data_IF_556660561421
#
_entry.id   IF_556660561421
#
_cell.length_a   1.000
_cell.length_b   1.000
_cell.length_c   1.000
_cell.angle_alpha   90.00
_cell.angle_beta   90.00
_cell.angle_gamma   90.00
#
_symmetry.space_group_name_H-M   'P 1'
#
loop_
_entity.id
_entity.type
_entity.pdbx_description
1 polymer ?
2 water ?
#
# COMPACT_ATOMS: atom_id res chain seq x y z
N UNK A 10 -7.97 -67.84 -39.13
CA UNK A 10 -7.86 -67.52 -37.68
C UNK A 10 -6.45 -67.02 -37.26
N UNK A 11 -5.53 -66.88 -38.23
CA UNK A 11 -4.58 -65.74 -38.20
C UNK A 11 -4.84 -64.89 -39.46
N UNK A 12 -6.12 -64.70 -39.70
CA UNK A 12 -6.74 -63.60 -40.44
C UNK A 12 -7.62 -63.06 -39.30
N UNK A 13 -7.57 -63.79 -38.18
CA UNK A 13 -8.20 -63.44 -36.91
C UNK A 13 -7.24 -62.57 -36.09
N UNK A 14 -6.09 -63.10 -35.68
CA UNK A 14 -4.97 -62.26 -35.26
C UNK A 14 -5.07 -60.88 -35.96
N UNK A 15 -5.15 -60.86 -37.29
CA UNK A 15 -5.33 -59.56 -37.98
C UNK A 15 -6.49 -58.76 -37.39
N UNK A 16 -7.71 -59.28 -37.54
CA UNK A 16 -8.96 -58.72 -36.95
C UNK A 16 -8.82 -58.08 -35.57
N UNK A 17 -8.11 -58.79 -34.69
CA UNK A 17 -7.93 -58.45 -33.29
C UNK A 17 -7.09 -57.19 -33.14
N UNK A 18 -6.07 -57.10 -33.99
CA UNK A 18 -5.17 -55.97 -34.00
C UNK A 18 -5.81 -54.76 -34.67
N UNK A 19 -6.60 -54.98 -35.72
CA UNK A 19 -7.39 -53.88 -36.31
C UNK A 19 -8.36 -53.25 -35.32
N UNK A 20 -8.48 -53.87 -34.15
CA UNK A 20 -9.48 -53.45 -33.17
C UNK A 20 -8.75 -52.86 -31.98
N UNK A 21 -7.65 -53.51 -31.58
CA UNK A 21 -6.73 -52.93 -30.61
C UNK A 21 -6.35 -51.51 -31.04
N UNK A 22 -5.67 -51.39 -32.18
CA UNK A 22 -5.56 -50.15 -32.91
C UNK A 22 -6.75 -49.19 -32.75
N UNK A 23 -7.88 -49.43 -33.40
CA UNK A 23 -9.01 -48.48 -33.34
C UNK A 23 -9.32 -47.90 -31.94
N UNK A 24 -9.07 -48.73 -30.93
CA UNK A 24 -9.38 -48.40 -29.55
C UNK A 24 -8.23 -47.61 -28.95
N UNK A 25 -7.00 -48.06 -29.20
CA UNK A 25 -5.81 -47.22 -29.01
C UNK A 25 -5.94 -45.88 -29.74
N UNK A 26 -6.59 -45.85 -30.90
CA UNK A 26 -6.74 -44.58 -31.54
C UNK A 26 -7.87 -43.80 -30.96
N UNK A 27 -8.93 -44.48 -30.52
CA UNK A 27 -10.05 -43.83 -29.80
C UNK A 27 -9.61 -43.22 -28.45
N UNK A 28 -8.70 -43.91 -27.77
CA UNK A 28 -8.23 -43.48 -26.47
C UNK A 28 -7.33 -42.27 -26.56
N UNK A 29 -6.23 -42.39 -27.30
CA UNK A 29 -5.43 -41.24 -27.72
C UNK A 29 -6.23 -40.01 -28.15
N UNK A 30 -7.18 -40.11 -29.08
CA UNK A 30 -8.05 -38.94 -29.29
C UNK A 30 -8.75 -38.42 -27.99
N UNK A 31 -8.99 -39.30 -27.00
CA UNK A 31 -9.50 -38.91 -25.66
C UNK A 31 -8.46 -38.09 -24.88
N UNK A 32 -7.21 -38.52 -24.90
CA UNK A 32 -6.11 -37.83 -24.23
C UNK A 32 -5.72 -36.51 -24.85
N UNK A 33 -5.69 -36.44 -26.17
CA UNK A 33 -5.49 -35.16 -26.86
C UNK A 33 -6.49 -34.11 -26.40
N UNK A 34 -7.77 -34.43 -26.38
CA UNK A 34 -8.78 -33.50 -25.93
C UNK A 34 -8.49 -33.12 -24.48
N UNK A 35 -8.11 -34.10 -23.67
CA UNK A 35 -7.79 -33.83 -22.28
C UNK A 35 -6.56 -32.96 -22.11
N UNK A 36 -5.48 -33.22 -22.83
CA UNK A 36 -4.33 -32.33 -22.82
C UNK A 36 -4.67 -30.92 -23.24
N UNK A 37 -5.37 -30.82 -24.38
CA UNK A 37 -5.70 -29.55 -24.95
C UNK A 37 -6.47 -28.73 -23.92
N UNK A 38 -7.33 -29.38 -23.15
CA UNK A 38 -8.03 -28.66 -22.14
C UNK A 38 -7.18 -28.13 -21.01
N UNK A 39 -6.19 -28.90 -20.60
CA UNK A 39 -5.30 -28.50 -19.57
C UNK A 39 -4.50 -27.30 -20.04
N UNK A 40 -3.98 -27.32 -21.28
CA UNK A 40 -3.18 -26.21 -21.76
C UNK A 40 -4.01 -24.98 -21.81
N UNK A 41 -5.27 -25.12 -22.21
CA UNK A 41 -6.18 -24.00 -22.29
C UNK A 41 -6.39 -23.40 -20.89
N UNK A 42 -6.75 -24.24 -19.92
CA UNK A 42 -7.01 -23.77 -18.57
C UNK A 42 -5.75 -23.07 -18.00
N UNK A 43 -4.60 -23.55 -18.40
CA UNK A 43 -3.37 -23.05 -17.87
C UNK A 43 -3.16 -21.63 -18.37
N UNK A 44 -3.36 -21.43 -19.66
CA UNK A 44 -3.18 -20.15 -20.27
C UNK A 44 -4.09 -19.18 -19.64
N UNK A 45 -5.31 -19.60 -19.41
CA UNK A 45 -6.32 -18.71 -18.97
C UNK A 45 -6.00 -18.32 -17.53
N UNK A 46 -5.46 -19.23 -16.72
CA UNK A 46 -5.09 -18.92 -15.33
C UNK A 46 -3.81 -18.06 -15.25
N UNK A 47 -2.76 -18.45 -15.96
CA UNK A 47 -1.58 -17.68 -15.93
C UNK A 47 -1.88 -16.20 -16.31
N UNK A 48 -2.79 -16.02 -17.26
CA UNK A 48 -3.10 -14.69 -17.73
C UNK A 48 -3.85 -13.93 -16.64
N UNK A 49 -4.74 -14.60 -15.90
CA UNK A 49 -5.44 -13.98 -14.83
C UNK A 49 -4.39 -13.54 -13.82
N UNK A 50 -3.38 -14.37 -13.62
CA UNK A 50 -2.29 -14.00 -12.70
C UNK A 50 -1.51 -12.77 -13.17
N UNK A 51 -1.11 -12.72 -14.48
CA UNK A 51 -0.39 -11.57 -15.04
C UNK A 51 -1.20 -10.26 -14.95
N UNK A 52 -2.52 -10.41 -14.95
CA UNK A 52 -3.43 -9.32 -14.88
C UNK A 52 -3.38 -8.80 -13.52
N UNK A 53 -3.34 -9.69 -12.52
CA UNK A 53 -3.13 -9.21 -11.14
C UNK A 53 -1.75 -8.50 -10.99
N UNK A 54 -0.72 -9.04 -11.58
CA UNK A 54 0.54 -8.41 -11.48
C UNK A 54 0.48 -6.99 -12.06
N UNK A 55 -0.10 -6.85 -13.27
CA UNK A 55 -0.21 -5.55 -13.92
C UNK A 55 -0.99 -4.60 -13.04
N UNK A 56 -2.14 -5.02 -12.57
CA UNK A 56 -2.89 -4.19 -11.68
C UNK A 56 -2.03 -3.73 -10.51
N UNK A 57 -1.41 -4.70 -9.82
CA UNK A 57 -0.57 -4.45 -8.69
C UNK A 57 0.55 -3.52 -8.99
N UNK A 58 1.19 -3.74 -10.11
CA UNK A 58 2.21 -2.86 -10.56
C UNK A 58 1.87 -1.37 -10.56
N UNK A 59 0.84 -1.03 -11.31
CA UNK A 59 0.23 0.28 -11.35
C UNK A 59 -0.16 0.75 -9.96
N UNK A 60 -0.96 -0.02 -9.26
CA UNK A 60 -1.48 0.49 -7.99
C UNK A 60 -0.33 0.61 -6.89
N UNK A 61 0.76 -0.14 -7.02
CA UNK A 61 1.87 0.01 -6.09
C UNK A 61 2.65 1.30 -6.34
N UNK A 62 2.78 1.67 -7.59
CA UNK A 62 3.47 2.88 -7.88
C UNK A 62 2.74 4.04 -7.23
N UNK A 63 1.40 4.00 -7.24
CA UNK A 63 0.62 5.13 -6.71
C UNK A 63 0.74 5.15 -5.22
N UNK A 64 0.68 3.96 -4.60
CA UNK A 64 0.97 3.79 -3.16
C UNK A 64 2.33 4.34 -2.68
N UNK A 65 3.34 4.24 -3.53
CA UNK A 65 4.61 4.90 -3.29
C UNK A 65 4.64 6.39 -3.28
N UNK A 66 3.88 7.02 -4.21
CA UNK A 66 3.88 8.46 -4.37
C UNK A 66 3.20 8.95 -3.11
N UNK A 67 2.18 8.26 -2.67
CA UNK A 67 1.55 8.50 -1.42
C UNK A 67 2.54 8.39 -0.27
N UNK A 68 3.37 7.34 -0.25
CA UNK A 68 4.34 7.25 0.81
C UNK A 68 5.29 8.42 0.77
N UNK A 69 5.75 8.79 -0.42
CA UNK A 69 6.68 9.86 -0.55
C UNK A 69 6.06 11.15 -0.07
N UNK A 70 4.75 11.32 -0.34
CA UNK A 70 3.94 12.44 0.17
C UNK A 70 4.06 12.61 1.68
N UNK A 71 3.59 11.61 2.41
CA UNK A 71 3.69 11.54 3.85
C UNK A 71 5.10 11.84 4.42
N UNK A 72 6.14 11.21 3.85
CA UNK A 72 7.51 11.45 4.25
C UNK A 72 7.88 12.94 4.04
N UNK A 73 7.48 13.56 2.92
CA UNK A 73 7.81 14.97 2.73
C UNK A 73 7.16 15.72 3.87
N UNK A 74 5.90 15.43 4.17
CA UNK A 74 5.22 16.10 5.25
C UNK A 74 5.91 15.95 6.60
N UNK A 75 6.34 14.73 6.91
CA UNK A 75 6.94 14.47 8.20
C UNK A 75 8.27 15.17 8.38
N UNK A 76 8.96 15.50 7.31
CA UNK A 76 10.28 16.03 7.49
C UNK A 76 10.43 17.49 7.10
N UNK A 77 9.32 18.15 6.77
CA UNK A 77 9.30 19.61 6.61
C UNK A 77 9.58 20.32 7.95
N UNK A 78 10.16 21.52 7.92
CA UNK A 78 10.32 22.39 9.13
C UNK A 78 10.11 23.89 8.72
N UNK A 79 10.03 24.89 9.67
CA UNK A 79 10.27 25.18 11.12
C UNK A 79 10.51 24.02 12.11
N UNK B 10 0.64 -59.77 -48.11
CA UNK B 10 -0.80 -59.97 -47.84
C UNK B 10 -1.08 -60.17 -46.35
N UNK B 11 -0.69 -61.32 -45.78
CA UNK B 11 -1.03 -61.59 -44.35
C UNK B 11 0.10 -61.59 -43.31
N UNK B 12 0.99 -62.59 -43.34
CA UNK B 12 2.19 -62.62 -42.47
C UNK B 12 2.74 -61.20 -42.25
N UNK B 13 2.35 -60.27 -43.15
CA UNK B 13 2.86 -58.88 -43.25
C UNK B 13 1.91 -57.77 -42.68
N UNK B 14 0.58 -57.88 -42.88
CA UNK B 14 -0.40 -57.01 -42.16
C UNK B 14 -0.22 -57.13 -40.62
N UNK B 15 0.08 -58.35 -40.15
CA UNK B 15 0.50 -58.62 -38.76
C UNK B 15 1.87 -58.01 -38.41
N UNK B 16 2.85 -58.10 -39.33
CA UNK B 16 4.18 -57.51 -39.09
C UNK B 16 4.00 -56.01 -38.87
N UNK B 17 3.19 -55.39 -39.73
CA UNK B 17 2.78 -53.99 -39.62
C UNK B 17 2.25 -53.64 -38.20
N UNK B 18 1.18 -54.31 -37.78
CA UNK B 18 0.50 -53.95 -36.53
C UNK B 18 1.32 -54.24 -35.28
N UNK B 19 2.10 -55.32 -35.25
CA UNK B 19 2.99 -55.55 -34.10
C UNK B 19 3.73 -54.27 -33.67
N UNK B 20 4.13 -53.43 -34.63
CA UNK B 20 4.79 -52.14 -34.34
C UNK B 20 3.78 -51.01 -34.27
N UNK B 21 3.03 -50.78 -35.35
CA UNK B 21 2.13 -49.64 -35.39
C UNK B 21 1.35 -49.51 -34.06
N UNK B 22 0.79 -50.63 -33.56
CA UNK B 22 0.21 -50.75 -32.19
C UNK B 22 1.21 -50.54 -31.07
N UNK B 23 2.18 -51.45 -30.92
CA UNK B 23 3.22 -51.34 -29.90
C UNK B 23 3.83 -49.93 -29.82
N UNK B 24 3.58 -49.11 -30.85
CA UNK B 24 4.04 -47.71 -30.95
C UNK B 24 3.01 -46.76 -30.28
N UNK B 25 1.80 -46.69 -30.87
CA UNK B 25 0.61 -46.11 -30.23
C UNK B 25 0.44 -46.38 -28.71
N UNK B 26 0.98 -47.48 -28.19
CA UNK B 26 0.93 -47.77 -26.74
C UNK B 26 1.81 -46.84 -25.92
N UNK B 27 3.04 -46.66 -26.41
CA UNK B 27 4.08 -45.77 -25.82
C UNK B 27 3.64 -44.32 -25.92
N UNK B 28 3.03 -43.97 -27.06
CA UNK B 28 2.51 -42.64 -27.35
C UNK B 28 1.20 -42.28 -26.58
N UNK B 29 0.93 -43.00 -25.50
CA UNK B 29 -0.33 -42.89 -24.79
C UNK B 29 0.14 -42.91 -23.37
N UNK B 30 1.03 -43.83 -23.07
CA UNK B 30 1.63 -43.80 -21.78
C UNK B 30 2.43 -42.51 -21.64
N UNK B 31 2.98 -42.02 -22.76
CA UNK B 31 3.52 -40.66 -22.88
C UNK B 31 2.51 -39.59 -22.41
N UNK B 32 1.39 -39.42 -23.11
CA UNK B 32 0.41 -38.40 -22.74
C UNK B 32 -0.09 -38.56 -21.33
N UNK B 33 -0.51 -39.77 -21.00
CA UNK B 33 -0.94 -40.07 -19.68
C UNK B 33 0.07 -39.43 -18.71
N UNK B 34 1.36 -39.62 -19.00
CA UNK B 34 2.41 -39.05 -18.18
C UNK B 34 2.47 -37.51 -18.27
N UNK B 35 2.36 -36.96 -19.48
CA UNK B 35 2.51 -35.53 -19.63
C UNK B 35 1.27 -34.75 -19.13
N UNK B 36 0.25 -35.49 -18.76
CA UNK B 36 -0.98 -34.95 -18.29
C UNK B 36 -0.98 -35.06 -16.79
N UNK B 37 -0.32 -36.09 -16.26
CA UNK B 37 -0.09 -36.18 -14.82
C UNK B 37 0.81 -35.02 -14.46
N UNK B 38 1.81 -34.74 -15.29
CA UNK B 38 2.69 -33.58 -15.14
C UNK B 38 1.92 -32.26 -15.15
N UNK B 39 1.06 -32.07 -16.16
CA UNK B 39 0.16 -30.95 -16.20
C UNK B 39 -0.65 -30.79 -14.93
N UNK B 40 -1.21 -31.85 -14.37
CA UNK B 40 -2.00 -31.72 -13.16
C UNK B 40 -1.24 -31.37 -11.94
N UNK B 41 -0.03 -31.90 -11.82
CA UNK B 41 0.81 -31.78 -10.64
C UNK B 41 1.22 -30.34 -10.66
N UNK B 42 1.34 -29.82 -11.88
CA UNK B 42 1.67 -28.45 -12.07
C UNK B 42 0.58 -27.47 -11.70
N UNK B 43 -0.66 -27.69 -12.14
CA UNK B 43 -1.80 -26.90 -11.72
C UNK B 43 -1.86 -26.85 -10.19
N UNK B 44 -1.58 -27.94 -9.47
CA UNK B 44 -1.90 -27.87 -8.05
C UNK B 44 -0.89 -27.04 -7.29
N UNK B 45 0.35 -27.18 -7.74
CA UNK B 45 1.47 -26.39 -7.32
C UNK B 45 1.31 -24.91 -7.70
N UNK B 46 0.93 -24.57 -8.94
CA UNK B 46 0.60 -23.16 -9.27
C UNK B 46 -0.60 -22.55 -8.47
N UNK B 47 -1.66 -23.32 -8.20
CA UNK B 47 -2.76 -22.74 -7.49
C UNK B 47 -2.39 -22.54 -6.03
N UNK B 48 -1.48 -23.38 -5.55
CA UNK B 48 -1.05 -23.27 -4.17
C UNK B 48 -0.20 -21.95 -4.01
N UNK B 49 0.67 -21.65 -4.99
CA UNK B 49 1.45 -20.49 -4.91
C UNK B 49 0.50 -19.33 -4.92
N UNK B 50 -0.49 -19.42 -5.81
CA UNK B 50 -1.50 -18.38 -5.91
C UNK B 50 -2.20 -18.18 -4.54
N UNK B 51 -2.65 -19.31 -3.93
CA UNK B 51 -3.29 -19.25 -2.64
C UNK B 51 -2.39 -18.67 -1.54
N UNK B 52 -1.08 -18.94 -1.62
CA UNK B 52 -0.15 -18.40 -0.65
C UNK B 52 -0.13 -16.92 -0.80
N UNK B 53 -0.07 -16.43 -2.05
CA UNK B 53 -0.15 -14.94 -2.32
C UNK B 53 -1.42 -14.36 -1.69
N UNK B 54 -2.53 -15.01 -1.86
CA UNK B 54 -3.79 -14.45 -1.40
C UNK B 54 -3.68 -14.28 0.10
N UNK B 55 -3.21 -15.33 0.73
CA UNK B 55 -3.07 -15.36 2.14
C UNK B 55 -2.07 -14.35 2.75
N UNK B 56 -0.82 -14.30 2.26
CA UNK B 56 0.11 -13.26 2.63
C UNK B 56 -0.67 -11.94 2.62
N UNK B 57 -1.30 -11.74 1.46
CA UNK B 57 -2.02 -10.53 1.12
C UNK B 57 -3.17 -10.22 2.07
N UNK B 58 -3.95 -11.23 2.43
CA UNK B 58 -4.97 -11.06 3.44
C UNK B 58 -4.48 -10.41 4.74
N UNK B 59 -3.50 -11.03 5.38
CA UNK B 59 -2.78 -10.54 6.58
C UNK B 59 -2.15 -9.21 6.37
N UNK B 60 -1.40 -9.03 5.29
CA UNK B 60 -0.80 -7.69 5.12
C UNK B 60 -1.81 -6.54 4.78
N UNK B 61 -2.97 -6.84 4.22
CA UNK B 61 -3.99 -5.81 4.06
C UNK B 61 -4.56 -5.26 5.35
N UNK B 62 -4.82 -6.15 6.31
CA UNK B 62 -5.37 -5.79 7.62
C UNK B 62 -4.41 -4.81 8.31
N UNK B 63 -3.12 -5.08 8.24
CA UNK B 63 -2.16 -4.16 8.83
C UNK B 63 -2.16 -2.86 8.13
N UNK B 64 -2.30 -2.88 6.82
CA UNK B 64 -2.49 -1.65 6.05
C UNK B 64 -3.72 -0.82 6.42
N UNK B 65 -4.85 -1.45 6.68
CA UNK B 65 -6.00 -0.77 7.25
C UNK B 65 -5.79 -0.08 8.57
N UNK B 66 -5.03 -0.71 9.47
CA UNK B 66 -4.77 -0.08 10.70
C UNK B 66 -3.92 1.11 10.49
N UNK B 67 -2.93 0.99 9.64
CA UNK B 67 -2.09 2.12 9.37
C UNK B 67 -2.98 3.23 8.98
N UNK B 68 -3.93 2.89 8.10
CA UNK B 68 -4.87 3.82 7.56
C UNK B 68 -5.68 4.56 8.62
N UNK B 69 -6.38 3.78 9.45
CA UNK B 69 -7.18 4.30 10.52
C UNK B 69 -6.38 5.15 11.44
N UNK B 70 -5.13 4.76 11.67
CA UNK B 70 -4.19 5.57 12.39
C UNK B 70 -4.19 6.94 11.78
N UNK B 71 -3.80 7.04 10.50
CA UNK B 71 -3.75 8.29 9.78
C UNK B 71 -5.05 9.07 9.89
N UNK B 72 -6.20 8.42 9.70
CA UNK B 72 -7.45 9.10 9.80
C UNK B 72 -7.54 9.68 11.20
N UNK B 73 -7.14 8.92 12.23
CA UNK B 73 -7.28 9.47 13.56
C UNK B 73 -6.55 10.78 13.68
N UNK B 74 -5.29 10.91 13.33
CA UNK B 74 -4.73 12.24 13.55
C UNK B 74 -5.02 13.24 12.46
N UNK B 75 -5.94 12.97 11.55
CA UNK B 75 -6.39 14.04 10.71
C UNK B 75 -7.59 14.71 11.40
N UNK B 76 -8.47 13.91 11.97
CA UNK B 76 -9.59 14.42 12.73
C UNK B 76 -9.20 14.96 14.10
N UNK B 77 -7.98 14.66 14.58
CA UNK B 77 -7.58 15.11 15.92
C UNK B 77 -7.60 16.64 16.17
N UNK B 78 -8.61 17.34 15.64
CA UNK B 78 -8.85 18.80 15.92
C UNK B 78 -8.43 19.28 17.35
N UNK B 79 -8.79 18.51 18.44
CA UNK B 79 -8.27 18.89 19.79
C UNK B 79 -6.81 18.46 20.00
N UNK C 5 3.69 67.84 43.00
CA UNK C 5 2.45 68.30 43.69
C UNK C 5 1.47 68.94 42.69
N UNK C 6 1.62 70.25 42.42
CA UNK C 6 0.80 71.00 41.43
C UNK C 6 0.33 70.12 40.22
N UNK C 7 1.27 69.41 39.59
CA UNK C 7 1.04 68.40 38.52
C UNK C 7 2.17 67.32 38.37
N UNK C 8 3.23 67.41 39.20
CA UNK C 8 4.31 66.38 39.27
C UNK C 8 3.76 65.07 39.90
N UNK C 9 2.82 65.27 40.82
CA UNK C 9 1.64 64.43 41.01
C UNK C 9 1.21 63.57 39.77
N UNK C 10 0.69 64.27 38.75
CA UNK C 10 0.07 63.70 37.53
C UNK C 10 1.04 63.07 36.50
N UNK C 11 2.36 63.24 36.64
CA UNK C 11 3.23 62.29 35.92
C UNK C 11 3.89 61.18 36.77
N UNK C 12 4.16 61.36 38.07
CA UNK C 12 4.40 60.13 38.89
C UNK C 12 3.18 59.16 38.81
N UNK C 13 2.05 59.68 38.31
CA UNK C 13 0.90 58.85 37.90
C UNK C 13 1.24 58.12 36.60
N UNK C 14 1.41 58.91 35.53
CA UNK C 14 1.88 58.47 34.22
C UNK C 14 3.06 57.48 34.19
N UNK C 15 3.79 57.34 35.28
CA UNK C 15 4.70 56.19 35.39
C UNK C 15 3.88 54.98 35.82
N UNK C 16 3.52 54.89 37.10
CA UNK C 16 2.74 53.77 37.66
C UNK C 16 1.68 53.22 36.69
N UNK C 17 1.20 54.05 35.76
CA UNK C 17 0.29 53.63 34.67
C UNK C 17 1.07 52.74 33.73
N UNK C 18 1.93 53.35 32.93
CA UNK C 18 2.92 52.65 32.11
C UNK C 18 3.59 51.45 32.79
N UNK C 19 3.85 51.54 34.09
CA UNK C 19 4.31 50.36 34.84
C UNK C 19 3.33 49.19 34.76
N UNK C 20 2.02 49.45 34.77
CA UNK C 20 1.06 48.33 34.75
C UNK C 20 0.65 47.91 33.33
N UNK C 21 0.67 48.83 32.35
CA UNK C 21 0.51 48.40 30.95
C UNK C 21 1.68 47.59 30.53
N UNK C 22 2.81 47.77 31.21
CA UNK C 22 3.98 46.92 31.03
C UNK C 22 3.69 45.60 31.73
N UNK C 23 3.95 45.46 33.02
CA UNK C 23 3.47 44.31 33.78
C UNK C 23 2.43 43.40 33.05
N UNK C 24 1.53 44.02 32.29
CA UNK C 24 0.41 43.38 31.58
C UNK C 24 0.94 42.71 30.30
N UNK C 25 1.33 43.53 29.32
CA UNK C 25 2.18 43.15 28.17
C UNK C 25 3.26 42.09 28.42
N UNK C 26 3.60 41.87 29.68
CA UNK C 26 4.49 40.81 30.02
C UNK C 26 3.66 39.57 30.29
N UNK C 27 2.71 39.66 31.21
CA UNK C 27 1.80 38.54 31.52
C UNK C 27 1.10 37.90 30.28
N UNK C 28 0.83 38.73 29.27
CA UNK C 28 0.31 38.26 28.00
C UNK C 28 1.35 37.44 27.22
N UNK C 29 2.59 37.90 27.10
CA UNK C 29 3.68 37.09 26.48
C UNK C 29 3.90 35.75 27.16
N UNK C 30 4.30 35.75 28.42
CA UNK C 30 4.42 34.49 29.14
C UNK C 30 3.16 33.56 29.00
N UNK C 31 2.19 33.97 28.16
CA UNK C 31 1.00 33.14 27.83
C UNK C 31 0.99 32.82 26.33
N UNK C 32 1.39 33.79 25.52
CA UNK C 32 1.62 33.54 24.12
C UNK C 32 2.72 32.50 23.94
N UNK C 33 3.82 32.71 24.65
CA UNK C 33 4.96 31.82 24.57
C UNK C 33 4.59 30.41 24.95
N UNK C 34 3.90 30.25 26.08
CA UNK C 34 3.40 28.95 26.42
C UNK C 34 2.52 28.39 25.32
N UNK C 35 1.83 29.25 24.57
CA UNK C 35 0.98 28.74 23.50
C UNK C 35 1.76 28.32 22.25
N UNK C 36 2.67 29.17 21.78
CA UNK C 36 3.70 28.73 20.85
C UNK C 36 4.28 27.38 21.26
N UNK C 37 4.73 27.27 22.49
CA UNK C 37 5.43 26.06 22.92
C UNK C 37 4.59 24.79 22.69
N UNK C 38 3.31 24.86 22.97
CA UNK C 38 2.41 23.75 22.73
C UNK C 38 2.03 23.59 21.27
N UNK C 39 2.43 24.51 20.42
CA UNK C 39 2.16 24.33 19.01
C UNK C 39 3.34 23.52 18.52
N UNK C 40 4.54 24.08 18.62
CA UNK C 40 5.78 23.36 18.35
C UNK C 40 5.76 21.96 18.93
N UNK C 41 5.41 21.81 20.20
CA UNK C 41 5.39 20.50 20.85
C UNK C 41 4.54 19.57 20.00
N UNK C 42 3.22 19.79 20.00
CA UNK C 42 2.26 19.06 19.14
C UNK C 42 2.69 18.80 17.69
N UNK C 43 3.35 19.74 17.05
CA UNK C 43 3.81 19.55 15.68
C UNK C 43 4.84 18.42 15.57
N UNK C 44 6.00 18.65 16.14
CA UNK C 44 7.00 17.62 16.41
C UNK C 44 6.43 16.19 16.66
N UNK C 45 5.45 16.02 17.54
CA UNK C 45 4.79 14.72 17.70
C UNK C 45 4.14 14.26 16.41
N UNK C 46 3.02 14.87 16.05
CA UNK C 46 2.32 14.67 14.78
C UNK C 46 3.25 14.42 13.58
N UNK C 47 4.35 15.13 13.44
CA UNK C 47 5.20 14.84 12.31
C UNK C 47 5.93 13.50 12.44
N UNK C 48 6.61 13.27 13.56
CA UNK C 48 7.15 11.96 13.95
C UNK C 48 6.09 10.85 13.75
N UNK C 49 4.88 11.05 14.24
CA UNK C 49 3.85 10.06 14.00
C UNK C 49 3.67 9.78 12.49
N UNK C 50 3.56 10.82 11.67
CA UNK C 50 3.39 10.66 10.25
C UNK C 50 4.56 9.88 9.67
N UNK C 51 5.79 10.33 9.96
CA UNK C 51 7.04 9.71 9.50
C UNK C 51 7.13 8.24 9.86
N UNK C 52 6.73 7.90 11.07
CA UNK C 52 6.71 6.53 11.45
C UNK C 52 5.79 5.80 10.52
N UNK C 53 4.54 6.26 10.36
CA UNK C 53 3.56 5.65 9.43
C UNK C 53 4.07 5.55 8.00
N UNK C 54 4.83 6.51 7.51
CA UNK C 54 5.36 6.45 6.15
C UNK C 54 6.32 5.27 6.04
N UNK C 55 7.24 5.25 7.01
CA UNK C 55 8.28 4.25 7.10
C UNK C 55 7.66 2.88 7.21
N UNK C 56 6.63 2.74 8.03
CA UNK C 56 5.93 1.49 8.04
C UNK C 56 5.43 1.14 6.63
N UNK C 57 4.69 2.05 6.00
CA UNK C 57 4.17 1.87 4.66
C UNK C 57 5.23 1.39 3.63
N UNK C 58 6.39 2.00 3.67
CA UNK C 58 7.44 1.60 2.77
C UNK C 58 7.76 0.09 2.87
N UNK C 59 8.03 -0.39 4.08
CA UNK C 59 8.28 -1.75 4.35
C UNK C 59 7.12 -2.55 3.82
N UNK C 60 5.90 -2.18 4.17
CA UNK C 60 4.78 -2.89 3.65
C UNK C 60 4.74 -2.89 2.09
N UNK C 61 5.11 -1.80 1.38
CA UNK C 61 5.13 -1.81 -0.08
C UNK C 61 6.25 -2.53 -0.73
N UNK C 62 7.48 -2.34 -0.29
CA UNK C 62 8.57 -3.21 -0.77
C UNK C 62 8.22 -4.72 -0.64
N UNK C 63 7.58 -5.11 0.44
CA UNK C 63 7.10 -6.45 0.54
C UNK C 63 6.11 -6.68 -0.58
N UNK C 64 5.16 -5.75 -0.82
CA UNK C 64 4.25 -5.97 -1.94
C UNK C 64 4.86 -6.11 -3.34
N UNK C 65 5.93 -5.40 -3.67
CA UNK C 65 6.59 -5.65 -4.95
C UNK C 65 7.25 -6.94 -5.13
N UNK C 66 7.84 -7.52 -4.05
CA UNK C 66 8.45 -8.88 -4.13
C UNK C 66 7.30 -9.79 -4.65
N UNK C 67 6.17 -9.51 -4.09
CA UNK C 67 5.00 -10.21 -4.46
C UNK C 67 4.50 -9.96 -5.89
N UNK C 68 4.23 -8.70 -6.38
CA UNK C 68 3.98 -8.49 -7.76
C UNK C 68 4.96 -9.37 -8.54
N UNK C 69 6.27 -9.29 -8.22
CA UNK C 69 7.27 -9.89 -9.07
C UNK C 69 7.15 -11.38 -9.19
N UNK C 70 6.81 -12.00 -8.07
CA UNK C 70 6.60 -13.39 -7.98
C UNK C 70 5.43 -13.74 -8.85
N UNK C 71 4.33 -12.98 -8.74
CA UNK C 71 3.16 -13.32 -9.52
C UNK C 71 3.53 -13.14 -10.98
N UNK C 72 4.32 -12.14 -11.26
CA UNK C 72 4.72 -11.91 -12.60
C UNK C 72 5.51 -13.14 -13.14
N UNK C 73 6.39 -13.72 -12.32
CA UNK C 73 7.19 -14.82 -12.77
C UNK C 73 6.25 -15.99 -13.09
N UNK C 74 5.16 -16.08 -12.33
CA UNK C 74 4.32 -17.21 -12.41
C UNK C 74 3.53 -17.19 -13.73
N UNK C 75 2.95 -16.03 -14.05
CA UNK C 75 2.25 -15.77 -15.28
C UNK C 75 3.12 -16.04 -16.51
N UNK C 76 4.34 -15.52 -16.50
CA UNK C 76 5.22 -15.67 -17.60
C UNK C 76 5.78 -17.07 -17.67
N UNK C 77 5.85 -17.83 -16.58
CA UNK C 77 6.63 -19.13 -16.59
C UNK C 77 6.22 -20.01 -17.80
N UNK C 78 7.18 -20.55 -18.54
CA UNK C 78 6.85 -21.29 -19.79
C UNK C 78 6.69 -22.80 -19.60
N UNK D 8 12.90 64.89 39.51
CA UNK D 8 12.02 65.99 39.00
C UNK D 8 12.08 66.18 37.44
N UNK D 9 13.22 65.81 36.83
CA UNK D 9 13.28 65.37 35.43
C UNK D 9 13.95 64.00 35.61
N UNK D 10 14.77 63.96 36.67
CA UNK D 10 15.26 62.77 37.38
C UNK D 10 14.52 61.41 37.09
N UNK D 11 13.19 61.43 36.90
CA UNK D 11 12.40 60.31 36.27
C UNK D 11 11.41 60.78 35.15
N UNK D 12 11.90 61.60 34.22
CA UNK D 12 11.24 61.90 32.93
C UNK D 12 12.02 61.12 31.84
N UNK D 13 13.09 60.47 32.31
CA UNK D 13 13.82 59.41 31.60
C UNK D 13 12.98 58.12 31.66
N UNK D 14 12.63 57.67 32.88
CA UNK D 14 11.86 56.43 33.13
C UNK D 14 10.47 56.38 32.44
N UNK D 15 9.99 57.53 31.98
CA UNK D 15 8.79 57.65 31.14
C UNK D 15 9.14 57.38 29.66
N UNK D 16 9.94 58.26 29.04
CA UNK D 16 10.40 58.06 27.64
C UNK D 16 11.20 56.74 27.48
N UNK D 17 11.65 56.22 28.62
CA UNK D 17 12.17 54.87 28.77
C UNK D 17 11.06 53.82 28.56
N UNK D 18 10.01 53.84 29.40
CA UNK D 18 8.90 52.88 29.31
C UNK D 18 8.08 53.09 28.04
N UNK D 19 8.11 54.29 27.48
CA UNK D 19 7.59 54.50 26.14
C UNK D 19 8.28 53.60 25.12
N UNK D 20 9.47 53.12 25.47
CA UNK D 20 10.29 52.31 24.57
C UNK D 20 10.19 50.79 24.84
N UNK D 21 10.38 50.34 26.08
CA UNK D 21 10.14 48.90 26.40
C UNK D 21 8.64 48.48 26.35
N UNK D 22 7.73 49.43 26.19
CA UNK D 22 6.34 49.08 25.93
C UNK D 22 6.16 48.88 24.43
N UNK D 23 6.44 49.88 23.60
CA UNK D 23 6.32 49.73 22.14
C UNK D 23 7.13 48.55 21.57
N UNK D 24 8.09 48.05 22.35
CA UNK D 24 8.83 46.81 22.04
C UNK D 24 7.99 45.58 22.34
N UNK D 25 7.59 45.44 23.59
CA UNK D 25 6.64 44.41 24.00
C UNK D 25 5.35 44.40 23.14
N UNK D 26 4.85 45.54 22.72
CA UNK D 26 3.75 45.53 21.78
C UNK D 26 4.10 44.83 20.48
N UNK D 27 5.25 45.21 19.91
CA UNK D 27 5.81 44.60 18.67
C UNK D 27 6.11 43.12 18.79
N UNK D 28 6.76 42.71 19.88
CA UNK D 28 7.02 41.29 20.14
C UNK D 28 5.73 40.45 20.21
N UNK D 29 4.71 40.99 20.90
CA UNK D 29 3.43 40.30 21.10
C UNK D 29 2.65 40.16 19.81
N UNK D 30 2.47 41.25 19.05
CA UNK D 30 1.71 41.13 17.83
C UNK D 30 2.46 40.25 16.82
N UNK D 31 3.77 40.04 17.08
CA UNK D 31 4.61 39.11 16.31
C UNK D 31 4.19 37.74 16.76
N UNK D 32 4.73 37.27 17.85
CA UNK D 32 4.24 36.08 18.47
C UNK D 32 2.79 35.68 18.11
N UNK D 33 1.83 36.57 18.36
CA UNK D 33 0.44 36.30 17.98
C UNK D 33 0.33 35.94 16.49
N UNK D 34 1.11 36.61 15.65
CA UNK D 34 1.18 36.27 14.20
C UNK D 34 1.81 34.86 13.94
N UNK D 35 2.89 34.50 14.66
CA UNK D 35 3.47 33.14 14.66
C UNK D 35 2.46 32.05 14.99
N UNK D 36 1.73 32.23 16.09
CA UNK D 36 0.71 31.29 16.50
C UNK D 36 -0.39 31.17 15.47
N UNK D 37 -0.71 32.22 14.73
CA UNK D 37 -1.80 32.13 13.75
C UNK D 37 -1.38 31.24 12.57
N UNK D 38 -0.20 31.50 12.04
CA UNK D 38 0.30 30.68 10.97
C UNK D 38 0.78 29.28 11.45
N UNK D 39 1.14 29.13 12.73
CA UNK D 39 1.15 27.77 13.33
C UNK D 39 -0.19 27.04 13.12
N UNK D 40 -1.30 27.50 13.72
CA UNK D 40 -2.64 26.89 13.45
C UNK D 40 -3.01 26.68 11.97
N UNK D 41 -2.57 27.57 11.08
CA UNK D 41 -2.94 27.41 9.68
C UNK D 41 -2.22 26.19 9.11
N UNK D 42 -0.87 26.18 9.15
CA UNK D 42 -0.05 25.01 8.90
C UNK D 42 -0.68 23.73 9.51
N UNK D 43 -0.86 23.68 10.81
CA UNK D 43 -1.56 22.56 11.41
C UNK D 43 -2.79 22.11 10.61
N UNK D 44 -3.67 23.02 10.26
CA UNK D 44 -4.95 22.65 9.67
C UNK D 44 -4.74 22.10 8.27
N UNK D 45 -3.79 22.68 7.56
CA UNK D 45 -3.43 22.29 6.23
C UNK D 45 -2.80 20.89 6.30
N UNK D 46 -1.74 20.74 7.11
CA UNK D 46 -1.13 19.44 7.34
C UNK D 46 -2.12 18.35 7.73
N UNK D 47 -3.00 18.59 8.68
CA UNK D 47 -3.98 17.55 8.97
C UNK D 47 -4.84 17.17 7.74
N UNK D 48 -5.13 18.13 6.87
CA UNK D 48 -6.09 17.92 5.80
C UNK D 48 -5.37 17.06 4.79
N UNK D 49 -4.07 17.35 4.62
CA UNK D 49 -3.23 16.59 3.74
C UNK D 49 -3.15 15.17 4.23
N UNK D 50 -2.89 14.99 5.52
CA UNK D 50 -3.04 13.65 6.11
C UNK D 50 -4.40 13.00 5.84
N UNK D 51 -5.53 13.69 6.04
CA UNK D 51 -6.85 13.08 5.75
C UNK D 51 -7.02 12.69 4.28
N UNK D 52 -6.49 13.52 3.39
CA UNK D 52 -6.62 13.19 1.98
C UNK D 52 -5.88 11.90 1.68
N UNK D 53 -4.60 11.80 2.09
CA UNK D 53 -3.79 10.53 2.10
C UNK D 53 -4.51 9.30 2.67
N UNK D 54 -5.10 9.43 3.84
CA UNK D 54 -5.88 8.38 4.42
C UNK D 54 -7.01 7.93 3.50
N UNK D 55 -7.74 8.89 2.95
CA UNK D 55 -8.88 8.62 2.07
C UNK D 55 -8.40 7.83 0.88
N UNK D 56 -7.32 8.33 0.26
CA UNK D 56 -6.80 7.70 -0.91
C UNK D 56 -6.37 6.26 -0.58
N UNK D 57 -5.56 6.11 0.46
CA UNK D 57 -5.17 4.80 0.96
C UNK D 57 -6.31 3.80 1.03
N UNK D 58 -7.40 4.17 1.66
CA UNK D 58 -8.55 3.35 1.84
C UNK D 58 -9.18 2.86 0.49
N UNK D 59 -9.41 3.78 -0.42
CA UNK D 59 -9.78 3.42 -1.76
C UNK D 59 -8.77 2.45 -2.36
N UNK D 60 -7.47 2.70 -2.19
CA UNK D 60 -6.51 1.72 -2.68
C UNK D 60 -6.58 0.34 -1.91
N UNK D 61 -6.77 0.35 -0.61
CA UNK D 61 -6.97 -0.88 0.08
C UNK D 61 -8.17 -1.64 -0.32
N UNK D 62 -9.29 -0.96 -0.59
CA UNK D 62 -10.55 -1.69 -0.94
C UNK D 62 -10.40 -2.46 -2.24
N UNK D 63 -9.70 -1.81 -3.17
CA UNK D 63 -9.30 -2.37 -4.43
C UNK D 63 -8.41 -3.59 -4.21
N UNK D 64 -7.35 -3.48 -3.37
CA UNK D 64 -6.50 -4.64 -3.11
C UNK D 64 -7.22 -5.86 -2.50
N UNK D 65 -8.22 -5.65 -1.64
CA UNK D 65 -9.06 -6.76 -1.17
C UNK D 65 -9.86 -7.48 -2.20
N UNK D 66 -10.37 -6.74 -3.21
CA UNK D 66 -11.04 -7.48 -4.28
C UNK D 66 -10.00 -8.31 -5.04
N UNK D 67 -8.81 -7.78 -5.21
CA UNK D 67 -7.79 -8.44 -5.91
C UNK D 67 -7.55 -9.70 -5.18
N UNK D 68 -7.35 -9.56 -3.87
CA UNK D 68 -7.19 -10.68 -2.99
C UNK D 68 -8.17 -11.79 -3.09
N UNK D 69 -9.46 -11.45 -3.06
CA UNK D 69 -10.53 -12.43 -3.17
C UNK D 69 -10.49 -13.11 -4.49
N UNK D 70 -10.00 -12.40 -5.48
CA UNK D 70 -9.91 -12.93 -6.81
C UNK D 70 -8.94 -14.07 -6.78
N UNK D 71 -7.73 -13.79 -6.32
CA UNK D 71 -6.67 -14.76 -6.30
C UNK D 71 -7.11 -15.91 -5.43
N UNK D 72 -7.66 -15.66 -4.25
CA UNK D 72 -8.24 -16.71 -3.43
C UNK D 72 -9.16 -17.61 -4.25
N UNK D 73 -9.99 -17.01 -5.12
CA UNK D 73 -10.97 -17.79 -5.88
C UNK D 73 -10.25 -18.67 -6.89
N UNK D 74 -9.15 -18.18 -7.44
CA UNK D 74 -8.39 -18.89 -8.41
C UNK D 74 -7.64 -20.09 -7.82
N UNK D 75 -7.10 -19.90 -6.63
CA UNK D 75 -6.57 -20.96 -5.83
C UNK D 75 -7.59 -22.08 -5.53
N UNK D 76 -8.78 -21.78 -4.97
CA UNK D 76 -9.81 -22.79 -4.69
C UNK D 76 -10.26 -23.45 -5.99
N UNK D 77 -10.33 -22.69 -7.07
CA UNK D 77 -10.95 -23.14 -8.33
C UNK D 77 -10.49 -24.55 -8.77
N UNK D 78 -11.35 -25.55 -8.63
CA UNK D 78 -10.87 -26.95 -8.74
C UNK D 78 -10.91 -27.78 -10.08
N UNK D 79 -11.39 -27.23 -11.26
CA UNK D 79 -11.67 -28.12 -12.48
C UNK D 79 -10.89 -29.45 -12.65
#
# INVERSE_FOLDING_TARGET
>A
GSHXAAEREETQQKVQDLETRNAELEHQLRAMERSLEEARAERERARAEVGRAAQLLDVSLFELSELREGLARLAEAAP
>B
GSHXAAEREETQQKVQDLETRNAELEHQLRAMERSLEEARAERERARAEVGRAAQLLDVSLFELSELREGLARLAEAAP
>C
GSHXAAEREETQQKVQDLETRNAELEHQLRAMERSLEEARAERERARAEVGRAAQLLDVSLFELSELREGLARLAEAAP
>D
GSHXAAEREETQQKVQDLETRNAELEHQLRAMERSLEEARAERERARAEVGRAAQLLDVSLFELSELREGLARLAEAAP
#
